data_IF_670682877987
#
_entry.id   IF_670682877987
#
_cell.length_a   1.000
_cell.length_b   1.000
_cell.length_c   1.000
_cell.angle_alpha   90.00
_cell.angle_beta   90.00
_cell.angle_gamma   90.00
#
_symmetry.space_group_name_H-M   'P 1'
#
loop_
_entity.id
_entity.type
_entity.pdbx_description
1 polymer ?
#
# COMPACT_ATOMS: atom_id res chain seq x y z
N UNK A 1 57.63 -44.20 -62.57
CA UNK A 1 57.76 -43.37 -60.87
C UNK A 1 56.66 -43.27 -60.58
N UNK A 2 55.78 -44.24 -59.80
CA UNK A 2 54.23 -43.41 -58.95
C UNK A 2 54.91 -42.44 -57.84
N UNK A 3 54.12 -41.36 -57.92
CA UNK A 3 54.06 -40.51 -56.37
C UNK A 3 52.83 -40.60 -55.68
N UNK A 4 52.70 -41.37 -54.59
CA UNK A 4 51.55 -41.94 -53.76
C UNK A 4 51.10 -40.57 -52.37
N UNK A 5 50.18 -39.85 -53.28
CA UNK A 5 49.67 -38.64 -52.57
C UNK A 5 49.34 -39.15 -51.09
N UNK A 6 49.78 -39.06 -50.05
CA UNK A 6 49.52 -38.94 -48.09
C UNK A 6 48.61 -37.87 -48.30
N UNK A 7 46.93 -38.16 -47.74
CA UNK A 7 46.05 -37.44 -47.16
C UNK A 7 46.27 -37.28 -45.91
N UNK A 8 46.62 -36.12 -45.44
CA UNK A 8 46.52 -35.94 -43.82
C UNK A 8 45.23 -35.43 -43.52
N UNK A 9 44.42 -36.85 -42.97
CA UNK A 9 42.97 -36.04 -41.92
C UNK A 9 43.73 -35.37 -40.51
N UNK A 10 43.44 -34.34 -41.00
CA UNK A 10 42.92 -33.11 -39.39
C UNK A 10 41.57 -33.75 -38.12
N UNK A 11 42.52 -33.80 -37.28
CA UNK A 11 40.97 -34.27 -36.13
C UNK A 11 39.87 -33.34 -36.00
N UNK A 12 39.27 -32.83 -36.21
CA UNK A 12 38.00 -31.82 -36.05
C UNK A 12 37.79 -31.83 -34.42
N UNK A 13 38.04 -31.03 -33.55
CA UNK A 13 38.40 -31.13 -32.31
C UNK A 13 36.69 -30.42 -31.90
N UNK A 14 35.02 -31.42 -32.21
CA UNK A 14 34.16 -30.58 -31.31
C UNK A 14 34.13 -30.12 -29.76
N UNK A 15 33.83 -28.64 -29.92
CA UNK A 15 33.82 -27.88 -28.25
C UNK A 15 32.37 -27.81 -28.22
N UNK A 16 32.18 -28.94 -27.05
CA UNK A 16 30.63 -29.20 -26.53
C UNK A 16 30.67 -28.09 -25.44
N UNK A 17 30.78 -26.85 -25.74
CA UNK A 17 29.74 -25.69 -24.64
C UNK A 17 28.92 -26.35 -23.62
N UNK A 18 28.85 -27.30 -22.53
CA UNK A 18 28.32 -27.05 -21.79
C UNK A 18 27.39 -25.71 -21.16
N UNK A 19 26.01 -25.31 -21.58
CA UNK A 19 25.40 -24.17 -21.28
C UNK A 19 24.95 -24.80 -19.64
N UNK A 20 25.99 -24.76 -18.78
CA UNK A 20 24.80 -24.55 -17.46
C UNK A 20 24.05 -24.07 -17.64
N UNK A 21 22.51 -23.83 -17.31
CA UNK A 21 21.55 -23.28 -17.01
C UNK A 21 21.54 -23.17 -15.80
N UNK A 22 21.94 -22.25 -14.85
CA UNK A 22 21.70 -22.03 -13.24
C UNK A 22 20.44 -21.75 -13.19
N UNK A 23 19.06 -22.45 -13.41
CA UNK A 23 17.67 -22.23 -13.07
C UNK A 23 18.12 -22.10 -11.66
N UNK A 24 17.75 -20.43 -10.66
CA UNK A 24 17.33 -20.32 -9.66
C UNK A 24 16.58 -20.39 -9.03
N UNK A 25 16.39 -22.01 -8.97
CA UNK A 25 14.77 -22.45 -7.91
C UNK A 25 15.14 -21.78 -6.67
N UNK A 26 14.00 -20.12 -6.84
CA UNK A 26 13.45 -19.64 -5.77
C UNK A 26 12.68 -20.67 -5.07
N UNK A 27 13.24 -21.20 -3.84
CA UNK A 27 12.35 -21.51 -2.71
C UNK A 27 11.46 -21.02 -3.13
N UNK A 28 9.99 -20.83 -3.83
CA UNK A 28 8.61 -20.68 -3.02
C UNK A 28 8.44 -21.40 -2.17
N UNK A 29 8.45 -20.40 -0.44
CA UNK A 29 8.14 -21.15 0.08
C UNK A 29 6.29 -21.07 0.14
N UNK A 30 5.31 -23.07 0.14
CA UNK A 30 4.15 -22.50 -0.19
C UNK A 30 3.46 -20.93 0.56
N UNK A 31 2.79 -20.52 -0.23
CA UNK A 31 2.05 -19.59 -0.03
C UNK A 31 0.94 -19.72 0.84
N UNK A 32 0.47 -18.95 2.11
CA UNK A 32 -0.55 -19.38 3.61
C UNK A 32 -1.22 -18.49 2.46
N UNK A 33 -2.54 -19.93 2.46
CA UNK A 33 -3.79 -19.11 1.63
C UNK A 33 -4.22 -17.89 2.43
N UNK A 34 -5.04 -16.77 1.52
CA UNK A 34 -5.68 -15.84 2.20
C UNK A 34 -6.48 -16.17 3.45
N UNK A 35 -6.25 -15.60 4.50
CA UNK A 35 -7.41 -15.64 5.89
C UNK A 35 -8.56 -15.41 5.37
N UNK A 36 -9.77 -15.69 6.01
CA UNK A 36 -10.73 -15.36 5.64
C UNK A 36 -11.48 -14.00 6.02
N UNK A 37 -12.56 -13.98 5.93
CA UNK A 37 -13.13 -12.39 6.10
C UNK A 37 -13.64 -12.58 7.50
N UNK A 38 -13.16 -11.74 8.68
CA UNK A 38 -13.34 -11.44 9.55
C UNK A 38 -13.38 -10.10 9.94
N UNK A 39 -15.27 -9.88 10.04
CA UNK A 39 -14.97 -8.00 11.16
C UNK A 39 -14.63 -8.10 12.30
N UNK A 40 -14.17 -6.77 12.84
CA UNK A 40 -13.57 -6.66 13.82
C UNK A 40 -14.34 -5.48 14.02
N UNK A 41 -14.70 -5.25 15.80
CA UNK A 41 -15.56 -3.93 16.22
C UNK A 41 -14.60 -2.78 16.22
N UNK A 42 -15.37 -1.44 15.12
CA UNK A 42 -14.15 -0.63 15.72
C UNK A 42 -14.59 0.31 16.32
N UNK A 43 -14.44 1.53 16.54
CA UNK A 43 -14.09 2.50 17.66
C UNK A 43 -15.31 3.36 17.30
N UNK A 44 -15.95 3.26 16.01
CA UNK A 44 -16.88 4.38 15.52
C UNK A 44 -18.06 3.83 15.02
N UNK A 45 -18.10 2.99 14.63
CA UNK A 45 -19.41 1.57 14.37
C UNK A 45 -18.73 0.74 14.87
N UNK A 46 -19.63 0.28 15.94
CA UNK A 46 -20.19 -1.32 16.58
C UNK A 46 -20.72 -2.50 15.51
N UNK A 47 -21.29 -2.41 14.61
CA UNK A 47 -21.51 -3.14 13.16
C UNK A 47 -21.95 -1.88 12.06
N UNK A 48 -21.48 -2.63 10.87
CA UNK A 48 -22.15 -2.22 9.47
C UNK A 48 -22.51 -3.28 8.76
N UNK A 49 -23.16 -3.00 7.96
CA UNK A 49 -23.90 -4.32 6.84
C UNK A 49 -23.00 -4.75 5.90
N UNK A 50 -22.70 -5.78 6.25
CA UNK A 50 -22.37 -7.18 5.86
C UNK A 50 -22.58 -7.43 4.01
N UNK A 51 -21.91 -7.15 2.85
CA UNK A 51 -22.50 -7.38 1.90
C UNK A 51 -22.62 -9.23 1.49
N UNK A 52 -23.53 -9.48 0.83
CA UNK A 52 -24.33 -11.08 0.71
C UNK A 52 -22.46 -11.53 0.06
N UNK A 53 -21.74 -10.47 -0.80
CA UNK A 53 -20.87 -11.21 -1.35
C UNK A 53 -19.40 -11.29 -0.58
N UNK A 54 -19.44 -10.61 0.68
CA UNK A 54 -17.92 -10.41 1.35
C UNK A 54 -17.34 -11.56 1.28
N UNK A 55 -17.75 -13.19 1.24
CA UNK A 55 -16.61 -14.43 1.46
C UNK A 55 -16.31 -14.17 -0.04
N UNK A 56 -16.29 -12.99 -1.22
CA UNK A 56 -15.96 -13.77 -3.03
C UNK A 56 -14.54 -13.22 -3.08
N UNK A 57 -13.89 -14.17 -3.65
CA UNK A 57 -12.41 -14.16 -4.21
C UNK A 57 -11.85 -13.35 -5.24
N UNK A 58 -11.55 -12.38 -5.05
CA UNK A 58 -11.25 -11.27 -6.17
C UNK A 58 -9.66 -10.84 -6.03
N UNK A 59 -9.04 -10.38 -7.26
CA UNK A 59 -8.03 -10.33 -7.48
C UNK A 59 -7.35 -8.61 -6.69
N UNK A 60 -8.16 -7.82 -6.10
CA UNK A 60 -8.00 -6.57 -4.90
C UNK A 60 -8.63 -6.77 -3.72
N UNK A 61 -8.44 -6.60 -2.47
CA UNK A 61 -9.19 -5.93 -1.60
C UNK A 61 -8.48 -4.88 -0.63
N UNK A 62 -9.38 -4.32 0.41
CA UNK A 62 -8.69 -3.34 0.76
C UNK A 62 -8.22 -3.98 2.30
N UNK A 63 -7.18 -4.14 2.39
CA UNK A 63 -5.80 -4.48 3.47
C UNK A 63 -5.50 -3.70 4.00
N UNK A 64 -6.40 -3.99 5.62
CA UNK A 64 -6.42 -2.58 6.63
C UNK A 64 -4.95 -3.22 7.45
N UNK A 65 -4.07 -2.57 7.38
CA UNK A 65 -2.90 -2.92 8.93
C UNK A 65 -2.79 -2.46 10.17
N UNK A 66 -3.02 -3.59 11.05
CA UNK A 66 -3.67 -3.62 12.03
C UNK A 66 -2.15 -3.62 13.01
N UNK A 67 -1.99 -2.54 13.65
CA UNK A 67 -1.08 -2.09 14.72
C UNK A 67 -1.28 -1.92 16.10
N UNK A 68 -0.34 -2.04 16.92
CA UNK A 68 -0.73 -1.64 18.19
C UNK A 68 -0.74 0.04 18.19
N UNK A 69 -1.91 0.33 18.64
CA UNK A 69 -1.85 2.00 18.94
C UNK A 69 -1.38 2.54 20.14
N UNK A 70 -0.93 3.70 20.29
CA UNK A 70 -0.45 4.64 21.60
C UNK A 70 -2.16 5.15 21.87
N UNK A 71 -2.24 5.75 23.31
CA UNK A 71 -3.53 5.83 23.65
C UNK A 71 -4.95 5.64 23.46
N UNK A 72 -5.41 6.15 22.16
CA UNK A 72 -7.17 5.96 22.21
C UNK A 72 -7.02 5.82 20.86
N UNK A 73 -6.13 5.94 20.00
CA UNK A 73 -5.96 5.98 18.54
C UNK A 73 -5.44 4.57 18.11
N UNK A 74 -6.08 4.04 17.26
CA UNK A 74 -6.10 2.58 16.53
C UNK A 74 -6.23 2.77 15.43
N UNK A 75 -5.90 1.06 14.48
CA UNK A 75 -6.35 1.10 13.45
C UNK A 75 -8.19 0.66 13.19
N UNK A 76 -8.49 0.80 14.05
CA UNK A 76 -10.10 1.00 13.60
C UNK A 76 -10.75 1.92 13.52
N UNK A 77 -10.37 3.26 13.05
CA UNK A 77 -10.57 4.69 13.28
C UNK A 77 -11.23 4.53 11.57
N UNK A 78 -12.28 4.98 11.59
CA UNK A 78 -13.36 5.50 10.33
C UNK A 78 -13.59 3.68 9.77
N UNK A 79 -13.54 2.25 10.51
CA UNK A 79 -13.57 1.05 9.82
C UNK A 79 -14.70 0.72 10.43
N UNK A 80 -15.37 -0.38 9.34
CA UNK A 80 -15.03 -0.49 8.64
C UNK A 80 -15.45 0.21 7.14
N UNK A 81 -16.37 1.68 7.66
CA UNK A 81 -17.03 2.34 6.59
C UNK A 81 -16.03 3.34 5.37
N UNK A 82 -15.06 3.07 5.77
CA UNK A 82 -14.05 4.04 4.69
C UNK A 82 -13.17 3.06 3.39
N UNK A 83 -13.47 1.77 4.24
CA UNK A 83 -12.83 0.69 3.58
C UNK A 83 -14.14 0.13 2.74
N UNK A 84 -15.52 0.23 2.82
CA UNK A 84 -16.36 -0.45 2.17
C UNK A 84 -16.52 0.64 1.12
N UNK A 85 -16.73 1.99 1.65
CA UNK A 85 -16.93 2.96 0.31
C UNK A 85 -15.78 3.12 -0.71
N UNK A 86 -14.68 2.99 -0.48
CA UNK A 86 -13.37 2.82 -1.34
C UNK A 86 -13.35 1.86 -1.82
N UNK A 87 -13.73 0.07 -1.75
CA UNK A 87 -14.42 -0.83 -2.30
C UNK A 87 -14.76 -0.42 -3.52
N UNK A 88 -16.39 0.14 -2.85
CA UNK A 88 -17.37 0.30 -3.70
C UNK A 88 -16.56 1.50 -4.77
N UNK A 89 -15.73 2.72 -4.55
CA UNK A 89 -15.59 3.29 -5.97
C UNK A 89 -14.80 2.62 -6.50
N UNK A 90 -13.97 1.79 -5.96
CA UNK A 90 -12.67 1.31 -6.93
C UNK A 90 -13.71 0.40 -8.27
N UNK A 91 -14.58 -0.47 -7.39
CA UNK A 91 -15.63 -1.02 -8.32
C UNK A 91 -16.52 -0.54 -9.51
N UNK A 92 -16.63 0.72 -8.89
CA UNK A 92 -16.94 1.95 -9.77
C UNK A 92 -16.20 2.49 -10.96
N UNK A 93 -14.85 3.22 -11.00
CA UNK A 93 -14.45 3.85 -10.63
C UNK A 93 -12.77 3.10 -11.98
N UNK A 94 -13.16 1.78 -11.82
CA UNK A 94 -12.11 0.98 -12.39
C UNK A 94 -12.28 -0.31 -12.87
N UNK A 95 -11.71 -1.35 -13.82
CA UNK A 95 -11.80 -2.89 -14.12
C UNK A 95 -11.85 -3.76 -12.93
N UNK A 96 -10.89 -3.42 -11.58
CA UNK A 96 -10.01 -4.13 -11.02
C UNK A 96 -11.62 -4.80 -10.24
N UNK A 97 -10.97 -6.15 -10.21
CA UNK A 97 -12.51 -6.80 -9.63
C UNK A 97 -11.64 -6.96 -7.72
N UNK A 98 -12.65 -6.13 -7.20
CA UNK A 98 -12.43 -5.55 -6.19
C UNK A 98 -13.63 -6.49 -4.98
N UNK A 99 -12.73 -7.15 -3.87
CA UNK A 99 -13.91 -7.59 -3.01
C UNK A 99 -14.78 -6.40 -2.12
N UNK A 100 -16.01 -6.67 -1.90
CA UNK A 100 -17.00 -5.69 -0.98
C UNK A 100 -16.68 -5.05 0.18
N UNK A 101 -15.90 -6.12 1.09
CA UNK A 101 -15.46 -5.90 2.07
C UNK A 101 -13.73 -5.78 2.35
N UNK A 102 -13.41 -5.23 3.50
CA UNK A 102 -11.79 -5.01 3.75
C UNK A 102 -11.15 -6.34 4.50
N UNK A 103 -9.77 -6.23 4.56
CA UNK A 103 -9.58 -8.05 5.24
C UNK A 103 -8.43 -6.95 6.26
N UNK A 104 -8.65 -6.96 7.98
CA UNK A 104 -7.71 -6.58 8.60
C UNK A 104 -6.44 -7.89 8.32
N UNK A 105 -5.37 -7.11 8.59
CA UNK A 105 -4.06 -7.75 8.67
C UNK A 105 -3.26 -7.55 9.56
N UNK A 106 -3.00 -8.42 10.64
CA UNK A 106 -1.38 -8.07 11.47
C UNK A 106 0.13 -8.45 10.64
N UNK A 107 0.73 -7.58 10.87
CA UNK A 107 2.18 -8.17 10.45
C UNK A 107 2.71 -9.48 11.26
N UNK A 108 2.11 -9.54 12.88
CA UNK A 108 2.44 -10.87 13.22
C UNK A 108 2.17 -12.08 12.65
N UNK A 109 1.04 -12.31 12.08
CA UNK A 109 -0.07 -12.96 11.71
C UNK A 109 0.18 -14.23 10.69
N UNK A 110 1.37 -13.96 10.76
CA UNK A 110 2.04 -15.35 10.34
C UNK A 110 2.82 -14.77 8.29
N UNK A 111 2.30 -15.75 7.74
CA UNK A 111 2.30 -14.74 6.32
C UNK A 111 1.14 -14.51 5.48
N UNK A 112 0.36 -14.04 6.17
CA UNK A 112 -1.14 -13.49 5.56
C UNK A 112 -0.64 -12.23 5.13
N UNK A 113 0.63 -11.45 5.38
CA UNK A 113 0.33 -10.28 4.78
C UNK A 113 0.77 -10.11 3.62
N UNK A 114 1.60 -11.35 2.69
CA UNK A 114 2.05 -11.48 1.51
C UNK A 114 0.73 -11.59 0.24
N UNK A 115 -0.44 -11.88 0.93
CA UNK A 115 -1.34 -12.22 -0.07
C UNK A 115 -1.89 -10.93 -0.60
N UNK A 116 -1.70 -9.78 0.17
CA UNK A 116 -1.95 -8.86 -0.40
C UNK A 116 -1.03 -7.56 -1.13
N UNK A 117 -1.45 -7.37 -1.93
CA UNK A 117 -0.65 -6.07 -2.86
C UNK A 117 -0.06 -4.94 -2.01
N UNK A 118 -1.56 -4.66 -1.61
CA UNK A 118 -1.48 -2.67 -0.64
C UNK A 118 -2.08 -3.15 0.32
N UNK A 119 -1.39 -2.15 1.01
CA UNK A 119 -2.18 -2.13 2.76
C UNK A 119 -2.29 -0.70 2.67
N UNK A 120 -3.22 -0.18 3.97
CA UNK A 120 -3.41 0.78 4.07
C UNK A 120 -3.44 0.88 5.49
N UNK A 121 -2.52 1.87 6.34
CA UNK A 121 -2.26 2.15 7.50
C UNK A 121 -2.96 3.66 8.11
N UNK A 122 -4.34 3.90 9.00
CA UNK A 122 -4.72 4.72 9.39
C UNK A 122 -4.34 5.33 10.35
N UNK A 123 -4.03 6.81 10.54
CA UNK A 123 -3.90 7.84 12.16
C UNK A 123 -2.14 6.84 12.74
N UNK A 124 -1.32 6.70 11.83
CA UNK A 124 -0.09 5.89 11.79
C UNK A 124 1.10 6.68 12.41
N UNK A 125 0.38 8.30 13.30
CA UNK A 125 1.51 8.98 13.87
C UNK A 125 0.86 9.00 15.38
N UNK A 126 0.18 7.68 15.68
CA UNK A 126 -0.06 6.81 17.01
C UNK A 126 0.48 5.35 16.88
N UNK A 127 0.60 5.00 16.22
CA UNK A 127 1.40 3.68 16.22
C UNK A 127 2.85 3.70 16.97
N UNK A 128 2.90 2.40 17.45
CA UNK A 128 4.43 1.91 17.69
C UNK A 128 4.46 0.61 17.47
N UNK A 129 5.09 0.24 16.17
CA UNK A 129 5.74 -1.17 15.61
C UNK A 129 6.51 -1.55 16.57
N UNK A 130 6.35 -2.42 16.77
CA UNK A 130 8.00 -3.34 17.62
C UNK A 130 8.88 -4.09 16.42
N UNK A 131 9.73 -4.51 16.92
CA UNK A 131 11.14 -4.95 16.18
C UNK A 131 10.42 -6.13 14.91
N UNK A 132 9.55 -6.73 15.43
CA UNK A 132 8.78 -8.03 14.69
C UNK A 132 8.00 -7.37 13.60
N UNK A 133 7.36 -6.66 13.72
CA UNK A 133 6.56 -5.88 12.76
C UNK A 133 7.12 -5.07 11.96
N UNK A 134 8.14 -4.60 12.35
CA UNK A 134 9.00 -3.66 11.44
C UNK A 134 9.67 -4.58 10.27
N UNK A 135 10.07 -5.24 11.15
CA UNK A 135 11.35 -6.52 10.17
C UNK A 135 10.20 -6.84 9.29
N UNK A 136 8.71 -7.61 9.66
CA UNK A 136 7.86 -7.75 8.97
C UNK A 136 7.69 -6.75 7.13
N UNK A 137 7.04 -5.82 8.15
CA UNK A 137 7.04 -4.81 7.04
C UNK A 137 7.61 -4.76 5.89
N UNK A 138 9.07 -4.73 6.45
CA UNK A 138 10.50 -4.14 5.33
C UNK A 138 10.23 -5.51 4.76
N UNK A 139 10.16 -6.86 4.84
CA UNK A 139 10.39 -7.61 4.14
C UNK A 139 9.21 -8.18 3.05
N UNK A 140 8.06 -7.56 3.54
CA UNK A 140 6.48 -7.24 2.68
C UNK A 140 6.95 -6.04 1.72
N UNK A 141 7.50 -5.26 2.02
CA UNK A 141 7.75 -4.00 1.59
C UNK A 141 9.34 -4.06 -0.19
N UNK A 142 10.12 -4.88 0.35
CA UNK A 142 11.09 -5.30 -0.05
C UNK A 142 10.59 -6.47 -1.16
N UNK A 143 9.56 -7.46 -0.90
CA UNK A 143 8.65 -8.23 -1.76
C UNK A 143 7.78 -7.78 -2.91
N UNK A 144 7.83 -6.36 -3.20
CA UNK A 144 7.14 -5.76 -4.08
C UNK A 144 5.41 -5.56 -3.06
N UNK A 145 5.23 -5.73 -2.04
CA UNK A 145 4.17 -5.05 -1.57
C UNK A 145 4.29 -3.30 -1.32
N UNK A 146 2.59 -2.68 -0.90
CA UNK A 146 2.73 -0.88 -1.08
C UNK A 146 2.23 -0.62 0.35
N UNK A 147 2.56 0.06 0.65
CA UNK A 147 2.06 0.61 2.26
C UNK A 147 1.16 1.99 1.78
N UNK A 148 0.09 2.38 1.76
CA UNK A 148 -0.31 3.50 2.09
C UNK A 148 -0.33 4.43 3.59
N UNK A 149 -0.02 5.40 4.14
CA UNK A 149 -0.03 5.94 5.37
C UNK A 149 -0.98 6.89 5.44
N UNK A 150 -2.09 7.32 5.81
CA UNK A 150 -2.76 8.49 6.34
C UNK A 150 -3.14 8.98 7.32
N UNK A 151 -3.98 9.91 7.70
CA UNK A 151 -4.35 10.55 8.82
C UNK A 151 -3.59 10.44 9.78
N UNK A 152 -2.24 11.63 9.67
CA UNK A 152 -1.63 11.83 10.58
C UNK A 152 -1.31 12.77 10.36
N UNK A 153 -1.08 14.27 11.45
CA UNK A 153 -0.71 15.58 11.30
C UNK A 153 0.21 16.40 12.42
N UNK A 154 0.60 17.16 11.60
CA UNK A 154 1.70 18.09 12.68
C UNK A 154 2.87 17.68 13.09
N UNK A 155 3.81 17.94 13.21
CA UNK A 155 5.45 17.84 14.05
C UNK A 155 5.63 16.25 14.52
N UNK A 156 4.29 16.55 15.82
CA UNK A 156 4.75 15.68 17.06
C UNK A 156 4.53 14.15 16.13
N UNK A 157 2.73 14.05 15.55
CA UNK A 157 2.63 12.44 14.67
C UNK A 157 3.58 12.11 13.75
N UNK A 158 4.16 13.32 13.00
CA UNK A 158 5.29 13.03 12.36
C UNK A 158 6.76 12.25 12.95
N UNK A 159 6.74 12.58 14.13
CA UNK A 159 8.29 12.49 14.60
C UNK A 159 7.65 10.70 15.30
N UNK A 160 6.73 10.45 15.51
CA UNK A 160 5.99 8.79 16.28
C UNK A 160 6.25 8.08 15.17
N UNK A 161 5.54 8.51 14.11
CA UNK A 161 5.11 8.13 12.60
C UNK A 161 6.77 7.46 12.31
N UNK A 162 8.03 8.68 11.93
CA UNK A 162 9.69 7.98 11.58
C UNK A 162 10.00 7.44 12.80
N UNK A 163 9.98 7.53 13.51
CA UNK A 163 10.51 7.11 14.38
C UNK A 163 10.14 5.51 14.38
N UNK A 164 9.43 5.09 14.18
CA UNK A 164 8.46 3.61 13.80
C UNK A 164 8.92 2.95 12.46
N UNK A 165 9.29 3.48 11.31
CA UNK A 165 9.47 3.67 10.14
C UNK A 165 10.96 3.98 9.92
N UNK A 166 11.72 4.36 11.19
CA UNK A 166 13.62 4.31 11.01
C UNK A 166 13.46 2.68 11.33
N UNK A 167 12.77 2.06 11.96
CA UNK A 167 12.70 0.14 12.41
C UNK A 167 12.80 -0.19 11.17
N UNK A 168 12.24 0.39 10.48
CA UNK A 168 11.48 -0.30 9.06
C UNK A 168 12.83 -0.20 7.96
N UNK A 169 12.71 0.89 7.96
CA UNK A 169 14.18 1.20 6.97
C UNK A 169 15.48 2.51 7.66
N UNK A 170 16.02 1.67 8.46
CA UNK A 170 17.17 2.63 9.17
C UNK A 170 17.83 3.50 7.82
N UNK A 171 18.18 2.65 7.08
CA UNK A 171 19.04 3.08 6.14
C UNK A 171 18.30 4.44 4.56
N UNK A 172 17.17 4.04 4.06
CA UNK A 172 16.37 4.83 3.39
C UNK A 172 15.65 6.55 3.77
N UNK A 173 16.18 7.14 3.00
CA UNK A 173 15.39 8.73 3.15
C UNK A 173 13.56 8.48 3.14
N UNK A 174 12.89 9.56 3.74
CA UNK A 174 11.36 9.65 3.33
C UNK A 174 12.01 10.60 2.76
N UNK A 175 11.44 10.90 1.34
CA UNK A 175 11.31 12.16 0.49
C UNK A 175 10.20 12.52 -0.36
N UNK A 176 9.67 13.76 -0.48
CA UNK A 176 8.68 14.49 -1.56
C UNK A 176 8.76 13.51 -2.86
N UNK A 177 7.47 13.18 -2.74
CA UNK A 177 7.24 12.28 -4.07
C UNK A 177 7.26 14.14 -5.47
N UNK A 178 7.94 13.60 -6.48
CA UNK A 178 8.16 14.50 -7.98
C UNK A 178 6.14 14.54 -8.15
N UNK A 179 6.14 15.52 -8.55
CA UNK A 179 4.91 15.84 -9.17
C UNK A 179 4.65 14.77 -10.45
N UNK A 180 5.78 14.82 -11.34
CA UNK A 180 5.66 13.73 -12.13
C UNK A 180 6.19 12.01 -12.15
N UNK A 181 5.99 12.06 -10.68
CA UNK A 181 6.18 10.81 -10.59
C UNK A 181 5.14 9.96 -11.26
N UNK A 182 4.96 8.40 -11.43
CA UNK A 182 3.78 7.65 -11.79
C UNK A 182 2.50 7.70 -10.72
N UNK A 183 2.98 7.40 -9.89
CA UNK A 183 1.67 7.44 -8.65
C UNK A 183 0.57 8.11 -9.07
N UNK A 184 1.06 9.54 -9.11
CA UNK A 184 0.18 10.85 -9.65
C UNK A 184 -0.57 10.68 -10.80
N UNK A 185 -0.33 9.85 -11.47
CA UNK A 185 -0.61 9.87 -13.19
C UNK A 185 -0.86 8.19 -13.36
N UNK A 186 -1.51 7.19 -12.88
CA UNK A 186 -1.34 6.41 -12.90
C UNK A 186 -2.73 5.57 -13.53
N UNK A 187 -3.60 6.76 -13.23
CA UNK A 187 -5.42 6.47 -13.70
C UNK A 187 -5.89 8.30 -13.44
N UNK A 188 -5.77 8.72 -12.97
CA UNK A 188 -5.92 10.57 -13.11
C UNK A 188 -4.64 11.24 -12.88
N UNK A 189 -4.42 12.35 -13.61
CA UNK A 189 -3.98 13.32 -13.75
C UNK A 189 -3.67 14.15 -12.51
N UNK A 190 -3.09 14.09 -11.46
CA UNK A 190 -3.60 14.50 -10.00
C UNK A 190 -2.43 16.15 -9.83
N UNK A 191 -2.56 16.94 -11.10
CA UNK A 191 -1.21 18.14 -10.68
C UNK A 191 -2.13 19.04 -9.59
N UNK A 192 -3.14 19.06 -9.69
CA UNK A 192 -3.72 20.32 -8.51
C UNK A 192 -4.33 19.84 -6.90
N UNK A 193 -3.54 19.09 -6.81
CA UNK A 193 -3.57 18.17 -5.21
C UNK A 193 -3.53 19.31 -4.38
N UNK A 194 -4.15 18.65 -3.57
CA UNK A 194 -5.04 19.64 -2.40
C UNK A 194 -5.17 18.79 -0.90
N UNK A 195 -4.80 20.23 0.16
CA UNK A 195 -4.75 19.09 1.26
C UNK A 195 -6.23 18.59 1.39
N UNK A 196 -6.57 17.05 1.58
CA UNK A 196 -7.89 16.78 2.06
C UNK A 196 -8.46 16.44 3.60
N UNK A 197 -8.66 17.24 4.32
CA UNK A 197 -9.12 17.16 5.68
C UNK A 197 -10.09 16.49 5.77
N UNK A 198 -10.05 15.63 7.34
CA UNK A 198 -10.63 14.79 7.89
C UNK A 198 -12.28 15.58 8.41
N UNK A 199 -13.42 14.98 8.95
CA UNK A 199 -14.58 15.10 10.00
C UNK A 199 -14.46 16.63 10.82
N UNK A 200 -13.41 16.84 11.14
CA UNK A 200 -13.42 18.29 11.94
C UNK A 200 -13.10 19.78 10.94
N UNK A 201 -13.63 19.23 9.66
CA UNK A 201 -14.13 20.24 8.49
C UNK A 201 -15.24 20.77 9.31
N UNK A 202 -15.59 19.86 9.15
CA UNK A 202 -17.38 20.22 9.11
C UNK A 202 -17.41 20.97 10.36
N UNK A 203 -17.07 20.73 11.18
CA UNK A 203 -17.42 21.59 12.96
C UNK A 203 -16.13 22.98 12.81
N UNK A 204 -15.16 23.24 12.08
CA UNK A 204 -13.59 23.94 12.65
C UNK A 204 -13.97 24.99 11.07
N UNK A 205 -14.02 24.62 9.86
CA UNK A 205 -13.62 24.85 8.39
C UNK A 205 -12.71 24.68 8.58
N UNK A 206 -11.61 24.43 8.82
CA UNK A 206 -10.50 24.27 8.61
C UNK A 206 -9.97 22.72 7.95
N UNK A 207 -9.26 23.10 6.75
CA UNK A 207 -8.70 21.53 5.93
C UNK A 207 -7.35 21.30 7.23
N UNK A 208 -6.92 21.88 7.97
CA UNK A 208 -5.62 20.96 8.51
C UNK A 208 -5.94 20.94 10.15
N UNK A 209 -5.39 19.81 10.90
CA UNK A 209 -5.30 19.34 12.53
C UNK A 209 -3.82 19.97 12.70
N UNK A 210 -4.30 20.33 14.14
CA UNK A 210 -2.27 20.55 14.88
C UNK A 210 -1.87 21.58 14.28
N UNK A 211 -0.59 21.46 13.66
CA UNK A 211 0.21 22.42 12.83
C UNK A 211 0.83 22.19 11.83
N UNK A 212 0.06 20.79 11.31
CA UNK A 212 -0.40 20.27 10.04
C UNK A 212 -0.87 21.53 8.63
N UNK A 213 -0.22 22.75 8.80
CA UNK A 213 -1.03 23.86 7.45
C UNK A 213 -1.14 23.22 6.34
N UNK A 214 0.10 22.19 5.85
CA UNK A 214 0.19 21.78 4.44
C UNK A 214 0.13 20.24 3.93
N UNK A 215 -0.35 20.03 2.87
CA UNK A 215 -0.44 18.73 2.59
C UNK A 215 0.92 18.29 2.27
N UNK A 216 1.44 17.05 2.90
CA UNK A 216 2.87 16.53 2.34
C UNK A 216 2.56 15.40 1.48
N UNK A 217 2.81 15.36 0.19
CA UNK A 217 2.70 13.76 -0.20
C UNK A 217 4.51 13.23 -0.60
N UNK A 218 4.44 12.28 0.67
CA UNK A 218 5.63 11.53 0.52
C UNK A 218 5.97 10.07 0.85
N UNK A 219 7.48 9.67 0.46
CA UNK A 219 6.96 8.58 0.07
C UNK A 219 9.17 7.78 0.48
N UNK A 220 8.81 6.82 0.45
CA UNK A 220 9.94 5.75 0.67
C UNK A 220 9.73 5.01 -0.74
N UNK A 221 11.16 5.12 -1.33
CA UNK A 221 11.32 4.25 -2.71
C UNK A 221 12.45 2.74 -2.41
N UNK A 222 12.07 1.88 -3.22
CA UNK A 222 13.16 0.99 -3.52
C UNK A 222 14.43 1.55 -4.34
N UNK A 223 15.61 0.18 -4.28
CA UNK A 223 17.11 0.62 -5.55
C UNK A 223 16.50 0.93 -6.91
N UNK A 224 15.27 0.35 -7.35
CA UNK A 224 14.71 0.49 -8.52
C UNK A 224 14.51 1.57 -8.99
N UNK A 225 13.44 2.27 -8.23
CA UNK A 225 13.14 3.70 -7.58
C UNK A 225 11.55 2.89 -7.95
N UNK A 226 11.15 2.61 -7.59
CA UNK A 226 9.55 1.83 -7.22
C UNK A 226 8.95 2.84 -5.59
N UNK A 227 8.39 3.27 -5.89
CA UNK A 227 7.36 3.80 -4.63
C UNK A 227 7.09 2.47 -3.71
N UNK A 228 7.84 1.98 -2.41
CA UNK A 228 7.36 1.58 -1.98
C UNK A 228 6.10 1.77 -0.67
N UNK A 229 5.96 3.31 -0.28
CA UNK A 229 5.22 3.63 0.88
C UNK A 229 5.32 5.07 0.16
N UNK A 230 4.02 5.14 0.15
CA UNK A 230 3.48 6.54 0.16
C UNK A 230 2.39 7.65 1.31
N UNK A 231 2.81 8.14 1.56
CA UNK A 231 2.64 8.90 2.85
C UNK A 231 1.98 9.80 2.88
N UNK A 232 0.35 10.31 3.23
CA UNK A 232 -0.30 11.36 2.97
C UNK A 232 -0.40 11.97 4.37
N UNK A 233 0.78 12.97 4.42
CA UNK A 233 0.96 13.42 5.84
C UNK A 233 0.00 14.65 5.83
N UNK A 234 -0.43 15.26 6.79
CA UNK A 234 -1.24 16.22 7.35
C UNK A 234 -2.71 16.56 6.44
N UNK A 235 -3.20 15.02 5.92
CA UNK A 235 -4.33 14.79 5.20
C UNK A 235 -5.09 13.76 5.69
N UNK A 236 -6.28 13.39 5.49
CA UNK A 236 -7.42 12.31 5.92
C UNK A 236 -7.98 11.81 4.85
N UNK A 237 -7.61 10.70 3.72
CA UNK A 237 -8.14 10.77 3.05
C UNK A 237 -9.56 9.55 3.46
N UNK A 238 -9.21 8.87 4.40
CA UNK A 238 -10.15 8.11 5.22
C UNK A 238 -11.68 8.22 5.52
N UNK A 239 -11.32 9.64 5.66
CA UNK A 239 -12.62 10.42 6.42
C UNK A 239 -13.27 10.98 5.19
N UNK A 240 -12.23 11.46 4.30
CA UNK A 240 -13.20 11.55 2.83
C UNK A 240 -13.82 10.80 1.81
N UNK A 241 -13.35 9.00 2.41
CA UNK A 241 -14.13 8.06 1.82
C UNK A 241 -15.65 7.84 2.80
N UNK A 242 -15.12 7.87 3.85
CA UNK A 242 -16.14 7.48 5.02
C UNK A 242 -17.20 8.56 5.19
N UNK A 243 -16.95 10.01 4.71
CA UNK A 243 -18.23 10.82 4.79
C UNK A 243 -18.62 10.97 2.99
N UNK A 244 -17.72 10.21 2.54
CA UNK A 244 -18.50 10.65 0.82
C UNK A 244 -19.76 10.66 0.78
N UNK A 245 -21.06 9.68 1.52
CA UNK A 245 -22.54 9.58 0.49
C UNK A 245 -22.60 10.72 2.02
N UNK A 246 -22.06 12.24 2.55
CA UNK A 246 -22.84 12.60 3.85
C UNK A 246 -22.61 13.78 2.91
N UNK A 247 -24.22 14.34 2.79
CA UNK A 247 -24.12 15.81 1.75
C UNK A 247 -23.52 17.23 2.57
N UNK A 248 -23.18 17.24 3.42
CA UNK A 248 -22.53 18.31 4.60
C UNK A 248 -20.55 17.98 3.90
N UNK A 249 -20.54 16.61 3.81
CA UNK A 249 -18.96 16.58 3.30
C UNK A 249 -18.63 16.88 2.11
N UNK A 250 -17.92 17.92 1.84
CA UNK A 250 -17.80 18.55 0.27
C UNK A 250 -17.23 17.90 -0.80
N UNK A 251 -18.13 17.45 -1.71
CA UNK A 251 -17.61 16.55 -2.86
C UNK A 251 -16.77 17.00 -3.29
N UNK A 252 -15.59 18.20 -3.45
CA UNK A 252 -14.53 17.99 -3.84
C UNK A 252 -13.11 17.25 -3.34
N UNK A 253 -13.31 16.96 -1.99
CA UNK A 253 -12.25 16.34 -1.00
C UNK A 253 -12.62 14.83 -0.98
N UNK A 254 -13.66 14.46 -0.76
CA UNK A 254 -14.49 13.16 -1.51
C UNK A 254 -14.05 12.15 -2.85
N UNK A 255 -14.00 13.28 -4.05
CA UNK A 255 -13.40 13.36 -5.27
C UNK A 255 -12.20 13.34 -5.51
N UNK A 256 -11.37 13.70 -4.76
CA UNK A 256 -9.92 14.09 -4.52
C UNK A 256 -9.14 12.54 -4.05
N UNK A 257 -9.84 12.66 -2.38
CA UNK A 257 -9.15 11.33 -2.37
C UNK A 257 -9.69 10.01 -3.23
N UNK A 258 -11.13 9.54 -3.57
CA UNK A 258 -11.40 8.44 -4.26
C UNK A 258 -9.89 8.64 -5.79
N UNK A 259 -10.02 9.75 -6.25
CA UNK A 259 -9.16 9.67 -7.36
C UNK A 259 -7.31 9.29 -6.78
N UNK A 260 -6.72 9.66 -5.90
CA UNK A 260 -5.87 9.35 -5.15
C UNK A 260 -5.87 8.27 -4.78
N UNK A 261 -6.41 7.11 -3.92
CA UNK A 261 -6.42 5.94 -3.46
C UNK A 261 -6.72 5.06 -4.86
N UNK A 262 -7.50 5.60 -5.82
CA UNK A 262 -7.15 4.63 -7.32
C UNK A 262 -6.24 4.74 -7.97
N UNK A 263 -5.24 5.86 -7.91
CA UNK A 263 -4.13 6.54 -8.26
C UNK A 263 -3.23 5.38 -7.39
N UNK A 264 -3.02 5.29 -6.53
CA UNK A 264 -2.50 4.37 -5.26
C UNK A 264 -2.47 2.97 -5.44
N UNK A 265 -3.83 2.56 -5.98
CA UNK A 265 -4.04 1.22 -6.25
C UNK A 265 -3.55 0.73 -7.27
N UNK A 266 -4.10 1.01 -8.02
CA UNK A 266 -3.20 0.68 -9.59
C UNK A 266 -1.94 0.96 -9.78
N UNK A 267 -1.12 1.92 -9.35
CA UNK A 267 -0.07 1.71 -9.08
C UNK A 267 0.73 0.72 -8.36
N UNK A 268 0.04 0.15 -7.29
CA UNK A 268 0.60 -0.49 -6.80
C UNK A 268 0.31 -2.05 -6.99
N UNK A 269 -0.80 -2.57 -8.01
CA UNK A 269 -0.82 -3.59 -8.86
C UNK A 269 -0.12 -3.59 -10.17
N UNK A 270 0.68 -2.36 -10.71
CA UNK A 270 1.65 -2.75 -11.93
C UNK A 270 2.87 -2.53 -11.49
N UNK A 271 3.74 -1.48 -11.02
CA UNK A 271 4.41 -1.76 -10.09
C UNK A 271 5.05 -2.21 -9.21
#
# INVERSE_FOLDING_TARGET
>A
MRFRNVVLAAPTTVLLFFFALHASIKSQRPQQAPRPFREYPGVEYQSFPIPPDAGRQSEWVFARFMYRGIRYSNWTIDYPRSDRHFAEAVRRLTRVDARSVEQPVAAEDGDDIYNWPWLYGVEVGHWDLTDLEAAKLRDYLLRGGFFMCDDFHGTWEWEIFTASMKRVFPERPIVDIPDNDPIFHAVYDLDDRYQVPGAQYLYTGRTYERDGYEARWRGIYDDKGRLMVAICHNMDLGDSWEHADEPEYPEKYSALGFRIGVNYLVYAMTH
#
